data_IF_529150117309
#
_entry.id   IF_529150117309
#
_cell.length_a   1.000
_cell.length_b   1.000
_cell.length_c   1.000
_cell.angle_alpha   90.00
_cell.angle_beta   90.00
_cell.angle_gamma   90.00
#
_symmetry.space_group_name_H-M   'P 1'
#
loop_
_entity.id
_entity.type
_entity.pdbx_description
1 polymer ?
#
# COMPACT_ATOMS: atom_id res chain seq x y z
N UNK A 1 -7.16 18.37 -21.84
CA UNK A 1 -7.31 17.66 -20.53
C UNK A 1 -6.92 16.01 -20.85
N UNK A 2 -6.14 15.74 -19.96
CA UNK A 2 -5.61 14.32 -20.05
C UNK A 2 -6.53 13.51 -18.76
N UNK A 3 -7.20 12.66 -19.52
CA UNK A 3 -7.70 11.70 -18.74
C UNK A 3 -7.83 10.45 -18.68
N UNK A 4 -7.19 9.51 -17.48
CA UNK A 4 -6.58 8.73 -17.22
C UNK A 4 -7.53 7.57 -17.34
N UNK A 5 -9.02 7.88 -17.06
CA UNK A 5 -10.17 7.29 -16.80
C UNK A 5 -10.59 6.61 -18.46
N UNK A 6 -10.07 7.33 -19.40
CA UNK A 6 -10.55 7.15 -20.63
C UNK A 6 -9.04 6.07 -21.77
N UNK A 7 -8.26 6.20 -20.90
CA UNK A 7 -6.90 5.33 -21.57
C UNK A 7 -6.82 3.85 -20.84
N UNK A 8 -7.86 3.53 -19.73
CA UNK A 8 -7.68 2.27 -19.12
C UNK A 8 -6.11 2.45 -18.04
N UNK A 9 -6.18 1.58 -16.98
CA UNK A 9 -5.27 1.34 -16.25
C UNK A 9 -3.94 0.66 -16.53
N UNK A 10 -3.79 -0.21 -17.61
CA UNK A 10 -2.99 -0.99 -18.18
C UNK A 10 -1.66 0.09 -19.52
N UNK A 11 -2.88 0.69 -19.71
CA UNK A 11 -2.38 1.76 -20.91
C UNK A 11 -1.57 3.05 -20.21
N UNK A 12 -2.22 3.81 -19.20
CA UNK A 12 -1.69 4.97 -18.50
C UNK A 12 -0.55 4.51 -17.78
N UNK A 13 -0.21 2.81 -17.04
CA UNK A 13 0.82 2.61 -16.93
C UNK A 13 1.66 2.71 -17.44
N UNK A 14 1.66 2.13 -19.22
CA UNK A 14 2.48 2.06 -20.22
C UNK A 14 3.44 3.45 -21.06
N UNK A 15 2.29 4.26 -20.10
CA UNK A 15 2.80 5.75 -20.80
C UNK A 15 3.55 6.44 -19.61
N UNK A 16 3.69 5.83 -18.73
CA UNK A 16 4.56 6.26 -17.56
C UNK A 16 5.81 6.35 -17.63
N UNK A 17 6.72 5.42 -18.46
CA UNK A 17 8.14 5.29 -18.89
C UNK A 17 8.75 6.57 -19.73
N UNK A 18 7.99 7.23 -20.57
CA UNK A 18 7.94 8.49 -21.53
C UNK A 18 8.30 9.22 -19.92
N UNK A 19 9.66 9.82 -20.17
CA UNK A 19 10.19 11.14 -19.61
C UNK A 19 9.34 12.25 -19.43
N UNK A 20 8.88 12.52 -20.51
CA UNK A 20 8.01 13.44 -20.62
C UNK A 20 6.59 13.16 -20.07
N UNK A 21 5.99 12.23 -19.72
CA UNK A 21 5.02 11.28 -19.20
C UNK A 21 4.59 11.47 -17.78
N UNK A 22 5.99 10.99 -17.00
CA UNK A 22 5.46 10.93 -15.97
C UNK A 22 5.54 11.75 -14.91
N UNK A 23 5.98 12.91 -15.41
CA UNK A 23 5.81 14.28 -14.94
C UNK A 23 3.99 14.62 -14.71
N UNK A 24 3.55 14.68 -15.88
CA UNK A 24 2.32 15.01 -16.04
C UNK A 24 1.62 14.07 -15.53
N UNK A 25 1.88 12.84 -15.46
CA UNK A 25 1.10 11.93 -14.71
C UNK A 25 1.39 11.99 -13.07
N UNK A 26 2.56 12.91 -12.25
CA UNK A 26 2.41 12.71 -11.33
C UNK A 26 1.85 14.12 -10.91
N UNK A 27 1.96 15.03 -11.43
CA UNK A 27 0.95 16.55 -11.27
C UNK A 27 -0.53 15.86 -11.64
N UNK A 28 -0.99 14.97 -12.58
CA UNK A 28 -2.67 14.72 -12.13
C UNK A 28 -3.16 14.02 -10.86
N UNK A 29 -1.93 12.75 -10.85
CA UNK A 29 -2.05 11.93 -9.16
C UNK A 29 -2.58 12.91 -7.69
N UNK A 30 -1.22 14.18 -8.04
CA UNK A 30 -1.20 15.09 -6.99
C UNK A 30 -2.93 16.28 -6.83
N UNK A 31 -2.97 16.59 -7.64
CA UNK A 31 -4.28 17.14 -7.98
C UNK A 31 -5.56 16.16 -7.68
N UNK A 32 -5.25 14.99 -8.13
CA UNK A 32 -6.16 14.19 -8.13
C UNK A 32 -6.89 13.76 -6.63
N UNK A 33 -5.84 13.27 -5.97
CA UNK A 33 -5.72 12.84 -4.23
C UNK A 33 -6.02 14.37 -3.58
N UNK A 34 -5.24 15.06 -4.23
CA UNK A 34 -5.48 16.57 -3.56
C UNK A 34 -4.26 16.99 -2.52
N UNK A 35 -3.65 16.35 -2.85
CA UNK A 35 -2.04 16.66 -1.99
C UNK A 35 -1.35 18.17 -2.19
N UNK A 36 -1.13 18.44 -1.56
CA UNK A 36 0.23 19.98 -1.43
C UNK A 36 1.46 19.70 -1.99
N UNK A 37 1.33 20.58 -3.61
CA UNK A 37 2.83 20.23 -4.31
C UNK A 37 4.06 20.75 -3.64
N UNK A 38 4.12 21.75 -2.74
CA UNK A 38 4.50 22.26 -2.23
C UNK A 38 5.70 21.09 -0.99
N UNK A 39 4.45 20.36 -0.80
CA UNK A 39 5.51 19.36 0.16
C UNK A 39 6.31 18.45 -1.21
N UNK A 40 7.37 18.04 -0.56
CA UNK A 40 8.35 17.67 -1.28
C UNK A 40 8.51 15.99 -1.35
N UNK A 41 7.87 15.70 0.07
CA UNK A 41 7.28 13.82 0.26
C UNK A 41 5.89 13.92 -0.68
N UNK A 42 4.82 14.64 -0.86
CA UNK A 42 3.67 14.65 -1.34
C UNK A 42 4.30 14.08 -3.18
N UNK A 43 5.17 15.12 -3.82
CA UNK A 43 5.34 14.57 -5.17
C UNK A 43 6.50 13.11 -5.34
N UNK A 44 7.11 12.97 -4.40
CA UNK A 44 8.10 11.70 -3.75
C UNK A 44 6.97 10.05 -3.85
N UNK A 45 5.91 10.41 -2.84
CA UNK A 45 5.21 9.32 -2.55
C UNK A 45 4.45 8.65 -3.97
N UNK A 46 4.11 10.03 -4.83
CA UNK A 46 3.36 9.29 -6.06
C UNK A 46 4.27 9.33 -6.89
N UNK A 47 5.63 9.75 -6.79
CA UNK A 47 6.65 8.80 -7.86
C UNK A 47 6.74 7.27 -7.48
N UNK A 48 6.42 6.91 -5.81
CA UNK A 48 6.69 5.38 -5.35
C UNK A 48 5.86 4.68 -6.64
N UNK A 49 4.26 5.38 -6.03
CA UNK A 49 3.35 5.07 -6.59
C UNK A 49 3.38 4.59 -8.23
N UNK A 50 3.66 5.27 -8.75
CA UNK A 50 3.84 5.46 -10.29
C UNK A 50 4.97 4.43 -10.79
N UNK A 51 6.07 4.47 -9.76
CA UNK A 51 7.39 3.47 -10.21
C UNK A 51 7.24 1.99 -9.83
N UNK A 52 6.48 1.87 -8.89
CA UNK A 52 5.65 0.49 -8.67
C UNK A 52 4.72 -0.55 -9.49
N UNK A 53 4.17 0.55 -9.69
CA UNK A 53 2.88 0.14 -10.75
C UNK A 53 3.43 -0.19 -11.85
N UNK A 54 4.49 0.82 -12.50
CA UNK A 54 5.11 0.32 -13.82
C UNK A 54 5.79 -0.62 -13.74
N UNK A 55 6.90 -0.52 -12.26
CA UNK A 55 7.88 -2.19 -12.23
C UNK A 55 6.67 -3.07 -12.08
N UNK A 56 5.78 -3.20 -11.62
CA UNK A 56 4.69 -4.65 -11.50
C UNK A 56 4.00 -4.75 -12.81
N UNK A 57 3.53 -4.14 -13.85
CA UNK A 57 2.80 -4.37 -15.00
C UNK A 57 3.63 -4.87 -16.22
N UNK A 58 5.34 -4.04 -15.84
CA UNK A 58 5.91 -4.83 -16.83
C UNK A 58 6.95 -5.84 -16.35
N UNK A 59 6.48 -6.55 -15.09
CA UNK A 59 7.51 -7.66 -14.40
C UNK A 59 8.13 -8.68 -15.47
N UNK A 60 7.40 -9.55 -16.31
CA UNK A 60 7.79 -10.45 -17.26
C UNK A 60 9.06 -9.43 -17.99
N UNK A 61 8.09 -8.86 -18.52
CA UNK A 61 8.99 -8.48 -20.24
C UNK A 61 10.75 -7.89 -19.24
N UNK A 62 10.61 -7.26 -18.20
CA UNK A 62 11.63 -6.89 -17.57
C UNK A 62 12.40 -8.42 -17.12
N UNK A 63 12.13 -9.41 -17.26
CA UNK A 63 12.84 -10.62 -16.55
C UNK A 63 12.43 -10.89 -15.21
N UNK A 64 11.58 -9.95 -14.12
CA UNK A 64 11.46 -9.46 -13.07
C UNK A 64 9.91 -10.77 -12.64
N UNK A 65 10.27 -11.49 -11.34
CA UNK A 65 9.35 -12.43 -11.14
C UNK A 65 7.86 -11.10 -10.14
N UNK A 66 6.81 -11.65 -10.29
CA UNK A 66 5.82 -10.78 -9.41
C UNK A 66 5.03 -11.87 -8.79
N UNK A 67 4.57 -11.24 -7.51
CA UNK A 67 3.63 -12.28 -6.48
C UNK A 67 2.88 -11.14 -6.08
N UNK A 68 1.40 -11.37 -6.49
CA UNK A 68 0.54 -10.70 -5.30
C UNK A 68 0.57 -11.22 -3.94
N UNK A 69 0.60 -9.99 -3.20
CA UNK A 69 0.33 -10.48 -1.67
C UNK A 69 -0.51 -9.55 -1.10
N UNK A 70 -1.30 -10.03 -0.11
CA UNK A 70 -2.23 -8.96 1.33
C UNK A 70 -1.50 -8.04 1.24
N UNK A 71 -1.85 -6.78 2.01
CA UNK A 71 -1.20 -5.62 2.40
C UNK A 71 -0.58 -6.25 3.45
N UNK A 72 -0.71 -7.06 4.67
CA UNK A 72 -0.01 -7.26 5.43
C UNK A 72 1.16 -8.40 5.23
N UNK A 73 1.54 -8.40 3.95
CA UNK A 73 2.07 -9.33 4.01
C UNK A 73 3.91 -9.31 4.09
N UNK A 74 4.56 -10.22 4.76
CA UNK A 74 5.76 -9.99 5.11
C UNK A 74 6.88 -9.87 3.90
N UNK A 75 6.79 -8.26 3.43
CA UNK A 75 7.63 -7.68 1.73
C UNK A 75 8.61 -8.22 1.37
N UNK A 76 9.59 -8.24 2.92
CA UNK A 76 11.02 -8.50 3.47
C UNK A 76 11.95 -9.77 2.69
N UNK A 77 10.79 -10.76 2.99
CA UNK A 77 11.44 -11.92 2.31
C UNK A 77 11.22 -11.85 0.51
N UNK A 78 9.97 -11.49 0.17
CA UNK A 78 10.09 -11.46 -1.40
C UNK A 78 11.38 -10.43 -2.49
N UNK A 79 11.15 -9.34 -1.42
CA UNK A 79 12.60 -8.62 -2.07
C UNK A 79 13.75 -9.46 -1.49
N UNK A 80 14.60 -9.97 -0.53
CA UNK A 80 15.47 -11.32 -0.38
C UNK A 80 15.45 -11.83 -1.69
N UNK A 81 14.19 -12.48 -2.17
CA UNK A 81 14.28 -13.10 -3.37
C UNK A 81 13.99 -12.88 -4.33
N UNK A 82 14.35 -11.27 -4.96
CA UNK A 82 14.06 -10.35 -6.22
C UNK A 82 12.78 -10.26 -6.52
N UNK A 83 11.49 -10.64 -5.98
CA UNK A 83 10.68 -10.68 -6.57
C UNK A 83 9.16 -9.63 -5.91
N UNK A 84 8.92 -8.97 -6.90
CA UNK A 84 8.07 -7.80 -6.75
C UNK A 84 6.92 -8.45 -5.98
N UNK A 85 6.90 -8.08 -4.57
CA UNK A 85 5.36 -7.83 -4.05
C UNK A 85 4.62 -7.12 -4.96
N UNK A 86 3.10 -6.85 -4.94
CA UNK A 86 2.30 -6.00 -5.31
C UNK A 86 0.65 -6.82 -5.02
N UNK A 87 0.28 -6.08 -3.89
CA UNK A 87 -1.02 -5.66 -3.63
C UNK A 87 -2.22 -5.38 -3.63
N UNK A 88 -3.05 -5.75 -4.45
CA UNK A 88 -4.28 -6.15 -5.01
C UNK A 88 -4.86 -4.29 -5.06
N UNK A 89 -5.02 -4.76 -3.58
CA UNK A 89 -5.98 -3.73 -2.70
C UNK A 89 -5.20 -1.94 -3.11
N UNK A 90 -3.97 -2.19 -3.25
CA UNK A 90 -3.36 -0.95 -3.73
C UNK A 90 -3.87 -0.48 -4.97
N UNK A 91 -4.33 -1.57 -5.94
CA UNK A 91 -5.09 -1.03 -7.43
C UNK A 91 -6.14 -0.74 -7.29
N UNK A 92 -7.09 -1.42 -6.36
CA UNK A 92 -8.32 -1.67 -6.07
C UNK A 92 -8.61 0.27 -5.53
N UNK A 93 -7.67 0.82 -4.39
CA UNK A 93 -7.59 1.90 -3.84
C UNK A 93 -7.61 3.15 -5.11
N UNK A 94 -6.56 2.45 -6.15
CA UNK A 94 -6.09 3.34 -6.90
C UNK A 94 -7.39 4.02 -7.47
N UNK A 95 -7.98 2.41 -8.23
CA UNK A 95 -9.26 2.74 -9.14
C UNK A 95 -10.28 3.27 -9.11
N UNK A 96 -10.48 3.20 -7.35
CA UNK A 96 -11.50 3.65 -6.74
C UNK A 96 -11.42 5.18 -7.14
N UNK A 97 -10.14 5.85 -6.95
CA UNK A 97 -9.90 7.03 -6.62
C UNK A 97 -9.75 7.60 -8.34
N UNK A 98 -9.48 6.91 -8.97
CA UNK A 98 -9.49 7.11 -10.36
C UNK A 98 -10.75 7.15 -11.11
N UNK A 99 -11.94 6.51 -10.34
CA UNK A 99 -13.23 6.53 -10.88
C UNK A 99 -13.58 5.55 -11.44
N UNK A 100 -12.62 4.25 -11.71
CA UNK A 100 -12.85 3.30 -13.13
C UNK A 100 -13.18 2.05 -12.17
N UNK A 101 -12.90 1.95 -11.05
CA UNK A 101 -13.08 0.22 -10.18
C UNK A 101 -14.31 -0.33 -10.72
N UNK A 102 -15.84 1.09 -10.85
CA UNK A 102 -16.80 0.32 -11.31
C UNK A 102 -17.20 -0.75 -12.07
N UNK A 103 -16.43 -0.74 -13.06
CA UNK A 103 -16.31 -1.65 -14.42
C UNK A 103 -15.97 -2.89 -13.64
N UNK A 104 -15.01 -3.28 -12.68
CA UNK A 104 -14.17 -4.62 -12.07
C UNK A 104 -15.46 -4.91 -11.01
N UNK A 105 -16.17 -3.84 -10.12
CA UNK A 105 -17.34 -4.20 -9.27
C UNK A 105 -17.95 -5.19 -10.47
N UNK A 106 -18.80 -4.57 -11.36
CA UNK A 106 -20.02 -4.68 -12.19
C UNK A 106 -19.31 -6.37 -12.52
N UNK A 107 -18.22 -6.40 -13.03
CA UNK A 107 -18.06 -7.99 -13.36
C UNK A 107 -18.02 -8.97 -12.73
N UNK A 108 -17.15 -8.45 -11.19
CA UNK A 108 -17.60 -9.36 -10.03
C UNK A 108 -18.74 -9.95 -10.22
N UNK A 109 -19.75 -9.08 -9.87
CA UNK A 109 -20.98 -9.21 -9.68
C UNK A 109 -22.24 -10.16 -10.65
N UNK A 110 -21.78 -9.96 -11.77
CA UNK A 110 -22.12 -10.67 -13.20
C UNK A 110 -20.79 -12.01 -13.12
N UNK A 111 -20.46 -12.39 -12.33
CA UNK A 111 -19.77 -13.70 -11.85
C UNK A 111 -20.33 -14.14 -10.89
N UNK A 112 -21.45 -13.35 -10.03
CA UNK A 112 -21.91 -14.18 -8.74
C UNK A 112 -21.20 -13.54 -7.60
N UNK A 113 -20.26 -12.64 -7.56
CA UNK A 113 -19.81 -12.38 -6.27
C UNK A 113 -21.17 -11.59 -5.76
N UNK A 114 -21.12 -11.59 -3.99
CA UNK A 114 -22.15 -10.93 -3.49
C UNK A 114 -22.07 -9.04 -3.65
N UNK A 115 -22.99 -8.51 -4.17
CA UNK A 115 -22.71 -6.87 -3.57
C UNK A 115 -21.87 -6.64 -1.81
N UNK A 116 -22.47 -7.43 -0.96
CA UNK A 116 -22.08 -6.98 0.24
C UNK A 116 -20.51 -7.83 0.41
N UNK A 117 -19.60 -8.00 -0.44
CA UNK A 117 -18.48 -8.74 -0.40
C UNK A 117 -17.11 -7.46 -0.19
N UNK A 118 -16.15 -7.25 0.27
CA UNK A 118 -15.36 -6.19 0.30
C UNK A 118 -15.18 -5.78 -1.00
N UNK A 119 -15.34 -4.13 -1.12
CA UNK A 119 -14.83 -4.32 -2.13
C UNK A 119 -13.24 -4.17 -2.88
N UNK A 120 -12.39 -4.63 -1.98
CA UNK A 120 -11.33 -4.97 -2.10
C UNK A 120 -11.20 -6.30 -3.14
N UNK A 121 -11.90 -7.23 -2.34
CA UNK A 121 -12.15 -8.61 -3.19
C UNK A 121 -12.85 -8.42 -4.28
N UNK A 122 -14.11 -8.33 -4.30
CA UNK A 122 -14.61 -7.56 -5.80
C UNK A 122 -13.64 -7.02 -6.58
N UNK A 123 -12.85 -5.82 -6.25
CA UNK A 123 -12.06 -5.55 -7.18
C UNK A 123 -11.09 -6.53 -7.88
N UNK A 124 -10.23 -7.16 -7.14
CA UNK A 124 -9.74 -8.55 -7.45
C UNK A 124 -9.99 -9.72 -8.12
N UNK A 125 -11.03 -9.57 -8.11
CA UNK A 125 -11.75 -10.67 -8.88
C UNK A 125 -12.42 -10.38 -10.45
N UNK A 126 -12.72 -8.80 -10.50
CA UNK A 126 -12.88 -8.20 -11.42
C UNK A 126 -12.43 -8.00 -12.55
N UNK A 127 -10.81 -7.53 -11.48
CA UNK A 127 -9.86 -6.75 -12.64
C UNK A 127 -8.65 -8.55 -13.15
N UNK A 128 -9.51 -9.67 -12.34
CA UNK A 128 -9.00 -11.24 -13.23
C UNK A 128 -9.89 -11.19 -14.25
N UNK A 129 -11.11 -10.89 -14.15
CA UNK A 129 -11.98 -11.12 -15.16
C UNK A 129 -11.69 -10.58 -16.71
N UNK A 130 -11.35 -9.30 -16.39
CA UNK A 130 -11.53 -8.15 -17.67
C UNK A 130 -10.12 -8.06 -17.63
N UNK A 131 -9.36 -8.96 -17.21
CA UNK A 131 -7.44 -9.30 -17.53
C UNK A 131 -6.58 -7.72 -17.06
N UNK A 132 -7.11 -6.88 -16.58
CA UNK A 132 -6.56 -5.79 -16.18
C UNK A 132 -5.40 -5.52 -15.19
N UNK A 133 -5.16 -6.32 -14.46
CA UNK A 133 -4.04 -6.79 -13.56
C UNK A 133 -2.95 -6.57 -13.82
N UNK A 134 -1.69 -6.70 -13.27
CA UNK A 134 -0.44 -7.19 -13.65
C UNK A 134 -0.59 -8.90 -13.68
N UNK A 135 0.49 -9.19 -14.79
CA UNK A 135 0.57 -10.54 -14.37
C UNK A 135 1.84 -10.58 -13.58
N UNK A 136 0.86 -12.21 -12.58
CA UNK A 136 1.95 -12.72 -11.63
C UNK A 136 2.29 -13.89 -11.75
N UNK A 137 3.39 -14.45 -11.35
CA UNK A 137 3.86 -16.08 -10.87
C UNK A 137 3.57 -16.40 -10.56
N UNK A 138 2.89 -16.07 -8.78
CA UNK A 138 2.26 -16.34 -8.06
C UNK A 138 1.64 -15.78 -7.20
N UNK A 139 0.82 -16.35 -6.28
CA UNK A 139 -0.35 -15.61 -5.27
C UNK A 139 0.21 -16.22 -3.82
N UNK A 140 0.40 -15.03 -2.84
CA UNK A 140 0.88 -15.58 -1.11
C UNK A 140 -0.15 -14.61 -0.68
N UNK A 141 -1.28 -15.38 0.03
CA UNK A 141 -2.21 -15.54 1.00
C UNK A 141 -2.28 -14.84 2.15
N UNK A 142 -1.79 -14.09 2.99
CA UNK A 142 -1.44 -13.96 4.17
C UNK A 142 -3.11 -13.95 4.77
N UNK A 143 -3.57 -14.46 5.97
CA UNK A 143 -4.63 -14.84 6.09
C UNK A 143 -4.30 -14.62 7.89
N UNK A 144 -6.27 -14.13 8.80
CA UNK A 144 -5.44 -13.68 9.91
C UNK A 144 -5.16 -12.23 10.45
N UNK A 145 -4.61 -11.75 9.13
CA UNK A 145 -4.23 -10.65 9.50
C UNK A 145 -5.25 -9.62 8.69
N UNK A 146 -6.09 -8.85 9.14
CA UNK A 146 -7.13 -8.11 8.42
C UNK A 146 -7.98 -8.56 8.17
N UNK A 147 -8.46 -9.71 7.33
CA UNK A 147 -9.59 -10.35 7.14
C UNK A 147 -9.31 -11.57 6.81
N UNK A 148 -10.34 -12.17 7.03
CA UNK A 148 -10.66 -13.98 6.33
C UNK A 148 -10.51 -13.88 4.63
N UNK A 149 -11.78 -13.09 4.49
CA UNK A 149 -12.53 -13.26 3.30
C UNK A 149 -11.29 -12.78 1.82
N UNK A 150 -10.47 -12.32 2.27
CA UNK A 150 -8.63 -11.98 1.12
C UNK A 150 -8.48 -13.38 0.96
N UNK A 151 -8.26 -14.33 1.80
CA UNK A 151 -7.63 -15.85 1.81
C UNK A 151 -8.54 -16.27 0.18
N UNK A 152 -10.57 -16.55 0.67
CA UNK A 152 -11.36 -17.04 -0.52
C UNK A 152 -10.99 -16.25 -1.71
N UNK A 153 -10.79 -14.59 -1.77
CA UNK A 153 -10.53 -13.65 -3.39
C UNK A 153 -8.73 -14.22 -3.49
N UNK A 154 -8.30 -14.54 -3.06
CA UNK A 154 -6.75 -15.16 -3.57
C UNK A 154 -7.10 -16.53 -4.20
N UNK A 155 -8.05 -17.15 -3.80
CA UNK A 155 -8.33 -18.44 -4.34
C UNK A 155 -8.86 -18.49 -5.29
N UNK A 156 -10.01 -17.85 -5.12
CA UNK A 156 -10.88 -16.93 -6.73
C UNK A 156 -9.96 -17.07 -7.55
N UNK A 157 -9.19 -16.16 -7.48
CA UNK A 157 -8.16 -15.55 -8.30
C UNK A 157 -7.25 -16.55 -8.76
N UNK A 158 -6.93 -17.34 -8.29
CA UNK A 158 -6.13 -18.57 -8.79
C UNK A 158 -6.67 -19.45 -9.59
N UNK A 159 -7.74 -19.88 -9.44
CA UNK A 159 -9.03 -20.43 -10.33
C UNK A 159 -9.39 -20.04 -11.65
N UNK A 160 -9.18 -18.65 -11.50
CA UNK A 160 -9.36 -17.38 -12.94
C UNK A 160 -8.32 -17.35 -13.49
N UNK A 161 -7.13 -17.48 -12.87
CA UNK A 161 -5.65 -17.05 -13.44
C UNK A 161 -5.03 -18.44 -13.89
N UNK A 162 -5.58 -19.37 -12.97
CA UNK A 162 -4.28 -20.39 -12.79
C UNK A 162 -2.82 -20.21 -12.48
N UNK A 163 -2.54 -18.91 -11.74
CA UNK A 163 -1.51 -18.50 -11.00
C UNK A 163 -1.44 -19.71 -9.71
N UNK A 164 -0.57 -20.67 -9.08
CA UNK A 164 -0.43 -20.95 -7.60
C UNK A 164 -0.84 -20.20 -6.27
N UNK A 165 -1.71 -20.45 -5.92
CA UNK A 165 -1.84 -19.75 -4.43
C UNK A 165 -1.05 -20.37 -3.16
N UNK A 166 0.01 -19.37 -2.36
CA UNK A 166 0.59 -20.57 -1.15
C UNK A 166 -0.46 -19.57 0.02
N UNK A 167 -0.78 -19.66 0.69
CA UNK A 167 -1.58 -19.41 1.86
C UNK A 167 -0.52 -19.54 3.74
N UNK A 168 -0.59 -18.29 3.95
CA UNK A 168 0.22 -18.15 4.80
C UNK A 168 -0.98 -17.33 6.51
N UNK A 169 -1.20 -18.11 7.56
CA UNK A 169 -1.87 -17.61 8.68
C UNK A 169 -1.15 -17.11 9.81
N UNK A 170 -1.40 -15.85 9.50
CA UNK A 170 -1.17 -15.32 11.20
C UNK A 170 -2.06 -15.26 11.93
N UNK A 171 -1.62 -15.73 13.24
CA UNK A 171 -2.26 -16.06 14.46
C UNK A 171 -3.48 -15.24 15.22
N UNK A 172 -4.45 -14.80 15.58
CA UNK A 172 -5.27 -14.01 16.00
C UNK A 172 -4.45 -13.44 17.42
N UNK A 173 -4.21 -14.50 18.27
CA UNK A 173 -3.06 -14.15 19.03
C UNK A 173 -1.71 -13.79 18.76
N UNK A 174 -1.39 -13.05 19.68
CA UNK A 174 0.06 -12.18 18.86
C UNK A 174 0.68 -12.04 20.21
N UNK A 175 1.00 -12.16 20.96
CA UNK A 175 1.76 -12.08 22.51
C UNK A 175 1.94 -13.49 23.27
N UNK A 176 1.34 -14.66 23.00
CA UNK A 176 1.69 -15.87 23.44
C UNK A 176 3.11 -16.81 22.49
N UNK A 177 3.80 -17.53 23.24
CA UNK A 177 5.14 -18.05 22.80
C UNK A 177 4.81 -19.07 21.09
N UNK A 178 3.40 -19.63 21.86
CA UNK A 178 3.01 -20.75 21.20
C UNK A 178 2.79 -20.17 19.71
N UNK A 179 1.59 -18.71 19.79
CA UNK A 179 1.39 -18.13 18.46
C UNK A 179 2.46 -17.60 17.64
N UNK A 180 3.67 -17.08 18.69
CA UNK A 180 4.94 -16.52 17.95
C UNK A 180 5.95 -17.58 17.26
N UNK A 181 5.55 -19.00 17.90
CA UNK A 181 6.42 -20.14 17.36
C UNK A 181 5.58 -20.57 15.95
N UNK A 182 4.23 -20.41 16.03
CA UNK A 182 3.50 -20.90 14.95
C UNK A 182 3.84 -19.88 13.85
N UNK A 183 3.63 -18.80 14.13
CA UNK A 183 3.80 -17.43 13.04
C UNK A 183 5.21 -17.64 12.23
N UNK A 184 6.08 -17.88 12.97
CA UNK A 184 7.67 -18.54 12.36
C UNK A 184 7.83 -19.24 12.03
N UNK A 185 7.21 -20.49 12.11
CA UNK A 185 6.87 -21.72 11.00
C UNK A 185 6.16 -21.49 9.85
N UNK A 186 5.37 -20.59 9.83
CA UNK A 186 4.03 -19.63 8.69
C UNK A 186 5.64 -19.24 7.46
N UNK A 187 6.30 -18.45 8.17
CA UNK A 187 7.38 -17.54 7.45
C UNK A 187 8.38 -18.70 7.41
N UNK A 188 8.86 -19.72 7.63
CA UNK A 188 9.63 -20.62 7.43
C UNK A 188 8.81 -21.63 5.84
N UNK A 189 7.58 -21.69 6.03
CA UNK A 189 7.03 -22.30 4.56
C UNK A 189 6.96 -21.76 3.48
N UNK A 190 6.73 -20.29 3.91
CA UNK A 190 6.64 -19.22 2.91
C UNK A 190 8.21 -19.10 1.77
N UNK A 191 9.24 -19.20 3.00
CA UNK A 191 10.89 -19.33 3.02
C UNK A 191 10.38 -20.24 1.69
N UNK A 192 10.32 -22.01 2.41
CA UNK A 192 10.48 -23.27 1.51
C UNK A 192 9.76 -22.71 -0.08
N UNK A 193 8.19 -22.29 -0.38
CA UNK A 193 7.93 -22.01 -1.74
C UNK A 193 8.33 -20.83 -1.92
N UNK A 194 8.85 -20.81 -1.62
CA UNK A 194 9.90 -19.33 -2.50
C UNK A 194 10.94 -19.83 -3.34
N UNK A 195 11.66 -20.45 -2.73
CA UNK A 195 13.02 -21.67 -2.63
C UNK A 195 12.31 -22.60 -3.53
N UNK A 196 11.26 -23.13 -3.42
CA UNK A 196 11.17 -24.37 -4.68
C UNK A 196 10.80 -23.48 -5.64
N UNK A 197 10.00 -22.45 -5.72
CA UNK A 197 9.29 -21.74 -6.94
C UNK A 197 10.73 -20.70 -7.63
N UNK A 198 11.40 -20.29 -7.18
CA UNK A 198 12.48 -19.38 -7.26
C UNK A 198 13.62 -20.56 -7.92
N UNK A 199 14.29 -21.90 -7.31
CA UNK A 199 14.87 -22.53 -7.41
C UNK A 199 15.96 -21.68 -6.42
N UNK A 200 15.87 -20.55 -5.87
CA UNK A 200 17.17 -20.40 -5.37
C UNK A 200 16.96 -20.83 -3.69
N UNK A 201 17.79 -20.32 -3.25
CA UNK A 201 18.37 -20.28 -1.62
C UNK A 201 18.07 -18.82 -0.61
N UNK A 202 17.49 -18.61 0.21
CA UNK A 202 17.12 -17.23 0.68
C UNK A 202 19.09 -17.05 1.46
N UNK A 203 18.80 -15.57 1.03
CA UNK A 203 20.79 -15.27 1.12
C UNK A 203 20.36 -14.49 2.66
N UNK A 204 20.66 -14.96 3.67
CA UNK A 204 20.47 -14.76 5.14
C UNK A 204 21.21 -13.36 5.19
N UNK A 205 22.10 -12.99 4.53
CA UNK A 205 22.99 -11.72 4.99
C UNK A 205 21.91 -10.36 4.43
N UNK A 206 21.33 -10.80 2.79
CA UNK A 206 20.16 -9.68 1.98
C UNK A 206 19.33 -9.78 3.13
N UNK A 207 18.54 -10.95 3.99
CA UNK A 207 16.98 -10.34 4.27
C UNK A 207 17.58 -9.79 5.67
N UNK A 208 18.52 -9.93 6.27
CA UNK A 208 19.13 -9.21 7.47
C UNK A 208 19.16 -8.10 7.30
N UNK A 209 20.18 -7.74 6.15
CA UNK A 209 19.86 -6.33 5.97
C UNK A 209 18.34 -5.31 5.57
N UNK A 210 17.80 -5.96 4.59
CA UNK A 210 16.82 -5.32 4.20
C UNK A 210 15.30 -5.27 5.37
N UNK A 211 15.52 -6.52 6.89
CA UNK A 211 14.85 -6.03 7.39
C UNK A 211 15.01 -5.17 8.83
N UNK A 212 16.87 -4.62 8.66
CA UNK A 212 17.64 -3.44 9.26
C UNK A 212 16.80 -1.93 8.60
N UNK A 213 17.18 -2.28 7.31
CA UNK A 213 16.14 -1.01 6.95
C UNK A 213 14.88 -0.80 6.75
N UNK A 214 14.11 -1.60 7.22
CA UNK A 214 12.71 -1.98 7.24
C UNK A 214 12.35 -1.47 8.56
N UNK A 215 13.29 -2.15 9.22
CA UNK A 215 13.08 -1.67 10.97
C UNK A 215 13.37 0.07 11.06
N UNK A 216 14.26 0.27 10.58
CA UNK A 216 14.58 2.14 10.51
C UNK A 216 13.39 2.67 9.58
N UNK A 217 13.33 2.56 8.95
CA UNK A 217 11.88 2.93 7.99
C UNK A 217 10.47 2.96 8.78
N UNK A 218 10.62 1.80 9.80
CA UNK A 218 9.11 1.85 10.38
C UNK A 218 9.79 2.78 12.40
N UNK A 219 10.60 3.05 12.38
CA UNK A 219 10.68 4.24 13.46
C UNK A 219 10.34 5.71 12.64
N UNK A 220 10.96 5.93 11.66
CA UNK A 220 10.56 7.33 11.15
C UNK A 220 9.39 7.60 10.70
N UNK A 221 8.75 6.63 9.80
CA UNK A 221 7.01 6.45 9.73
C UNK A 221 6.06 6.77 10.99
N UNK A 222 6.57 5.97 12.58
CA UNK A 222 5.99 6.18 13.30
C UNK A 222 6.44 7.28 14.06
N UNK A 223 7.85 7.93 14.06
CA UNK A 223 8.03 9.27 14.16
C UNK A 223 6.95 10.65 13.50
N UNK A 224 6.66 10.19 12.23
CA UNK A 224 6.01 11.29 11.17
C UNK A 224 4.67 11.37 11.74
N UNK A 225 3.95 9.66 12.25
CA UNK A 225 2.77 10.27 13.05
C UNK A 225 2.62 11.09 14.15
N UNK A 226 3.53 11.20 15.14
CA UNK A 226 3.58 11.07 16.64
C UNK A 226 4.03 13.17 16.61
N UNK A 227 4.68 13.42 15.68
CA UNK A 227 5.05 14.29 15.14
C UNK A 227 3.67 15.53 14.41
N UNK A 228 2.36 14.80 14.35
CA UNK A 228 0.88 15.41 13.57
C UNK A 228 0.85 15.75 15.23
N UNK A 229 0.71 15.45 16.18
CA UNK A 229 0.15 15.68 17.47
C UNK A 229 0.73 17.24 17.51
N UNK A 230 1.81 17.86 17.14
CA UNK A 230 1.59 19.36 17.37
C UNK A 230 0.24 20.23 17.25
N UNK A 231 0.71 21.57 17.51
CA UNK A 231 -0.40 23.06 16.99
C UNK A 231 1.11 23.63 16.55
N UNK A 232 0.24 24.56 15.55
CA UNK A 232 -0.86 23.72 14.43
C UNK A 232 -0.69 22.90 13.92
N UNK A 233 -1.30 22.00 13.00
CA UNK A 233 -1.40 20.30 12.81
C UNK A 233 -0.32 20.65 11.40
N UNK A 234 1.07 19.90 11.25
CA UNK A 234 1.85 20.30 10.66
C UNK A 234 1.66 20.24 8.78
N UNK A 235 0.43 19.02 8.94
CA UNK A 235 0.16 18.01 7.60
C UNK A 235 -1.42 17.30 7.55
N UNK A 236 -2.08 17.37 6.63
CA UNK A 236 -4.01 16.46 6.68
C UNK A 236 -3.72 15.46 6.55
N UNK A 237 -5.27 15.27 6.33
CA UNK A 237 -5.65 14.06 6.65
C UNK A 237 -5.57 12.98 5.40
N UNK A 238 -5.41 13.71 4.48
CA UNK A 238 -4.86 13.20 2.93
C UNK A 238 -3.64 12.77 2.88
N UNK A 239 -2.47 13.50 3.33
CA UNK A 239 -1.48 13.14 3.15
C UNK A 239 -1.00 11.95 4.26
N UNK A 240 -1.78 11.69 5.19
CA UNK A 240 -1.99 10.87 6.31
C UNK A 240 -2.07 9.15 5.53
N UNK A 241 -2.86 9.26 4.29
CA UNK A 241 -3.36 8.17 3.29
C UNK A 241 -1.90 7.95 2.38
N UNK A 242 -1.80 9.30 1.70
CA UNK A 242 -0.71 9.22 1.04
C UNK A 242 0.55 8.12 1.28
N UNK A 243 1.28 8.76 2.38
CA UNK A 243 2.54 8.65 3.33
C UNK A 243 2.26 7.34 4.19
N UNK A 244 0.92 6.69 4.22
CA UNK A 244 0.88 5.31 4.81
C UNK A 244 1.36 4.30 3.60
N UNK A 245 1.18 4.35 2.41
CA UNK A 245 1.81 3.27 1.18
C UNK A 245 3.22 2.89 1.24
N UNK A 246 3.93 3.88 1.27
CA UNK A 246 5.12 3.36 1.08
C UNK A 246 5.64 2.27 2.28
N UNK A 247 5.08 2.33 3.93
CA UNK A 247 4.96 0.93 4.17
C UNK A 247 4.79 -0.14 4.21
N UNK A 248 4.01 -0.10 3.59
CA UNK A 248 2.37 -1.85 3.48
C UNK A 248 3.25 -2.58 1.94
N UNK A 249 3.64 -1.40 0.83
CA UNK A 249 4.14 -2.62 0.17
C UNK A 249 4.87 -1.75 -1.00
N UNK A 250 5.22 -0.37 -0.95
CA UNK A 250 6.48 -0.10 -1.85
C UNK A 250 7.40 -0.19 -1.44
N UNK A 251 8.36 -1.30 -0.86
CA UNK A 251 9.96 -1.53 -0.70
C UNK A 251 10.38 -1.96 -2.19
N UNK A 252 10.15 -1.70 -3.67
CA UNK A 252 11.15 -1.85 -4.49
C UNK A 252 12.49 -0.97 -4.27
N UNK A 253 12.67 -0.17 -2.99
CA UNK A 253 13.81 -0.26 -2.51
C UNK A 253 13.69 0.36 -1.16
N UNK A 254 14.13 -0.71 -0.02
CA UNK A 254 13.59 -0.07 1.44
C UNK A 254 14.67 1.02 1.72
N UNK A 255 15.53 1.26 1.09
CA UNK A 255 16.84 2.40 1.04
C UNK A 255 15.90 3.69 0.91
N UNK A 256 15.80 3.35 -0.36
CA UNK A 256 14.43 5.18 -0.48
C UNK A 256 13.65 5.12 0.35
N UNK A 257 12.53 3.85 0.59
CA UNK A 257 11.56 4.05 1.83
C UNK A 257 12.24 4.70 2.93
N UNK A 258 12.87 4.11 3.62
CA UNK A 258 13.82 4.84 4.75
C UNK A 258 13.86 6.04 4.06
N UNK A 259 14.88 6.43 3.39
CA UNK A 259 15.23 8.19 2.93
C UNK A 259 13.91 9.16 3.24
N UNK A 260 12.90 8.32 2.22
CA UNK A 260 11.45 9.03 2.68
C UNK A 260 10.87 9.66 3.68
N UNK A 261 10.88 8.52 4.82
CA UNK A 261 10.10 8.80 5.99
C UNK A 261 10.99 9.58 6.92
N UNK A 262 12.38 9.21 6.49
CA UNK A 262 13.31 10.62 6.86
C UNK A 262 13.23 11.42 6.90
N UNK A 263 13.01 11.86 5.42
CA UNK A 263 12.77 13.27 5.00
C UNK A 263 11.20 13.96 5.16
N UNK A 264 10.19 13.28 5.42
CA UNK A 264 9.12 13.14 6.02
C UNK A 264 9.13 14.17 7.46
N UNK A 265 9.63 13.21 8.19
CA UNK A 265 9.84 13.57 9.55
C UNK A 265 10.39 15.02 9.50
N UNK A 266 11.63 14.98 8.63
CA UNK A 266 12.53 16.55 8.38
C UNK A 266 11.85 17.70 7.94
N UNK A 267 11.12 17.56 7.01
CA UNK A 267 9.72 18.63 6.60
C UNK A 267 8.80 18.52 7.46
N UNK A 268 8.20 17.56 8.21
CA UNK A 268 7.09 18.01 9.32
C UNK A 268 7.59 18.88 10.42
N UNK A 269 8.63 18.78 10.58
CA UNK A 269 9.54 19.04 11.98
C UNK A 269 9.82 21.28 11.40
N UNK A 270 10.32 21.12 10.53
CA UNK A 270 10.62 22.41 9.62
C UNK A 270 9.30 23.49 9.62
N UNK A 271 8.10 22.30 9.73
CA UNK A 271 6.91 23.10 9.32
C UNK A 271 6.01 23.73 11.09
N UNK A 272 6.65 22.60 11.96
CA UNK A 272 6.31 23.07 13.32
C UNK A 272 6.93 24.04 13.78
N UNK A 273 8.15 24.27 13.52
CA UNK A 273 9.15 25.18 13.71
C UNK A 273 9.18 26.67 12.94
N UNK A 274 8.51 26.65 11.69
CA UNK A 274 7.63 27.99 11.48
C UNK A 274 6.34 28.02 11.50
N UNK A 275 5.31 27.26 12.31
CA UNK A 275 4.32 27.70 12.81
C UNK A 275 3.37 27.34 11.89
N UNK A 276 3.81 26.15 10.42
CA UNK A 276 3.03 26.53 9.39
C UNK A 276 1.95 24.95 10.03
N UNK A 277 0.84 25.47 10.02
CA UNK A 277 -0.36 24.64 9.87
C UNK A 277 -1.08 24.22 8.76
N UNK A 278 -1.87 23.18 8.43
CA UNK A 278 -2.65 23.10 7.43
C UNK A 278 -4.33 23.08 8.02
N UNK A 279 -4.58 23.85 9.18
CA UNK A 279 -6.01 24.31 9.58
C UNK A 279 -5.73 25.33 10.79
N UNK A 280 -6.76 26.25 10.87
CA UNK A 280 -6.80 26.65 11.94
C UNK A 280 -5.90 26.09 13.38
N UNK A 281 -5.18 27.27 14.61
CA UNK A 281 -5.17 26.53 15.51
C UNK A 281 -6.06 25.46 16.84
N UNK A 282 -7.44 26.47 16.46
CA UNK A 282 -8.75 25.78 16.89
C UNK A 282 -9.21 24.65 16.56
N UNK A 283 -9.22 24.11 15.36
CA UNK A 283 -9.54 23.00 14.34
C UNK A 283 -9.93 21.61 15.52
N UNK A 284 -10.95 21.11 15.27
CA UNK A 284 -11.55 19.92 15.86
C UNK A 284 -10.83 18.44 14.95
N UNK A 285 -9.77 18.35 16.14
CA UNK A 285 -9.01 16.92 15.83
C UNK A 285 -10.41 15.97 16.00
N UNK A 286 -10.36 14.99 14.93
CA UNK A 286 -11.41 13.87 14.16
C UNK A 286 -10.18 12.38 14.10
N UNK A 287 -10.15 11.85 15.34
CA UNK A 287 -9.30 10.53 15.09
C UNK A 287 -10.18 9.56 13.81
N UNK A 288 -10.08 9.66 12.55
CA UNK A 288 -10.61 8.60 11.80
C UNK A 288 -10.06 7.07 11.65
N UNK A 289 -10.98 6.03 12.06
CA UNK A 289 -10.46 4.84 12.07
C UNK A 289 -10.89 3.89 10.55
N UNK A 290 -9.69 3.27 10.50
CA UNK A 290 -9.86 2.75 8.99
C UNK A 290 -9.66 3.39 7.84
N UNK A 291 -9.80 2.65 6.66
CA UNK A 291 -9.04 3.32 5.08
C UNK A 291 -10.66 4.47 4.96
N UNK A 292 -9.85 5.59 4.25
CA UNK A 292 -10.86 6.63 3.96
C UNK A 292 -11.94 6.30 2.97
N UNK A 293 -13.11 6.66 2.80
CA UNK A 293 -13.95 6.34 1.07
C UNK A 293 -12.86 6.38 0.41
N UNK A 294 -12.02 5.65 -0.49
CA UNK A 294 -11.29 5.82 -1.29
C UNK A 294 -11.69 6.37 -2.99
N UNK A 295 -12.68 6.57 -2.94
CA UNK A 295 -13.70 7.19 -4.38
C UNK A 295 -13.89 8.24 -3.73
N UNK A 296 -14.06 8.61 -2.72
CA UNK A 296 -14.22 10.41 -2.32
C UNK A 296 -14.06 10.78 -1.60
N UNK A 297 -12.42 10.91 -1.30
CA UNK A 297 -11.52 11.90 -0.66
C UNK A 297 -11.67 13.40 -0.23
N UNK A 298 -12.39 13.87 -1.52
CA UNK A 298 -13.18 15.20 -0.90
C UNK A 298 -13.70 15.37 0.54
N UNK A 299 -14.57 14.21 0.96
CA UNK A 299 -14.82 14.20 1.88
C UNK A 299 -13.75 14.48 3.20
N UNK A 300 -12.35 13.91 3.00
CA UNK A 300 -11.61 14.50 4.20
C UNK A 300 -11.35 16.30 4.08
N UNK A 301 -10.81 16.54 2.76
CA UNK A 301 -10.75 17.67 2.43
C UNK A 301 -12.22 18.51 3.06
N UNK A 302 -13.16 18.62 2.85
CA UNK A 302 -14.32 19.45 3.18
C UNK A 302 -14.22 19.42 4.69
N UNK A 303 -13.99 18.09 5.24
CA UNK A 303 -13.51 18.49 7.07
C UNK A 303 -12.97 19.08 7.24
N UNK A 304 -11.67 19.56 6.99
CA UNK A 304 -10.74 20.94 7.03
C UNK A 304 -11.00 21.74 6.75
N UNK A 305 -12.41 22.05 5.54
CA UNK A 305 -12.76 23.46 5.18
C UNK A 305 -14.06 23.58 6.46
N UNK A 306 -14.43 23.10 7.52
CA UNK A 306 -15.38 23.47 7.90
C UNK A 306 -14.87 23.19 9.38
N UNK A 307 -13.82 23.47 9.91
CA UNK A 307 -12.94 23.60 11.14
C UNK A 307 -13.03 22.26 11.76
N UNK A 308 -12.18 21.09 11.24
CA UNK A 308 -12.06 19.92 11.85
C UNK A 308 -10.25 20.00 10.93
N UNK A 309 -9.92 18.63 11.38
CA UNK A 309 -8.96 18.07 10.56
C UNK A 309 -8.68 16.77 11.26
N UNK A 310 -8.79 16.00 10.13
CA UNK A 310 -9.05 14.46 10.26
C UNK A 310 -7.08 13.47 10.31
N UNK A 311 -7.10 12.75 11.36
CA UNK A 311 -6.37 12.12 12.23
C UNK A 311 -6.60 10.86 11.88
N UNK A 312 -5.86 9.96 10.75
CA UNK A 312 -5.73 9.09 10.41
C UNK A 312 -4.55 8.09 11.54
N UNK A 313 -5.34 7.34 12.29
CA UNK A 313 -3.92 7.27 13.03
C UNK A 313 -3.39 5.45 12.32
N UNK A 314 -1.91 5.39 12.45
CA UNK A 314 -1.35 4.19 11.81
C UNK A 314 -2.23 2.84 12.21
N UNK A 315 -2.27 2.53 13.49
CA UNK A 315 -3.07 1.75 14.20
C UNK A 315 -4.24 1.45 13.25
N UNK A 316 -5.03 2.15 12.89
CA UNK A 316 -6.36 1.86 12.26
C UNK A 316 -6.53 1.43 10.96
N UNK A 317 -5.18 1.58 10.64
CA UNK A 317 -5.11 0.88 9.15
C UNK A 317 -3.85 -0.34 9.33
N UNK A 318 -4.57 -1.77 8.31
CA UNK A 318 -4.26 -2.97 8.51
C UNK A 318 -3.14 -3.48 9.87
N UNK A 319 -3.70 -2.89 10.99
CA UNK A 319 -2.87 -3.66 12.09
C UNK A 319 -1.41 -2.67 12.30
N UNK A 320 -1.71 -1.95 13.69
CA UNK A 320 -0.58 -1.20 13.97
C UNK A 320 0.79 -1.88 14.31
N UNK A 321 1.72 -1.26 13.58
CA UNK A 321 2.81 -1.55 12.86
C UNK A 321 3.38 -1.43 14.65
N UNK A 322 3.54 -2.50 15.29
CA UNK A 322 4.35 -3.35 16.65
C UNK A 322 4.40 -2.05 17.55
N UNK A 323 2.97 -2.19 18.81
CA UNK A 323 3.87 -1.94 19.89
C UNK A 323 3.75 -2.45 21.06
N UNK A 324 4.95 -2.65 21.88
CA UNK A 324 5.79 -2.58 22.38
C UNK A 324 7.25 -2.09 22.72
N UNK A 325 7.64 -0.94 22.60
CA UNK A 325 8.91 -0.68 23.41
C UNK A 325 8.60 -0.87 24.70
N UNK A 326 9.43 -2.31 25.33
CA UNK A 326 9.45 -2.43 26.43
C UNK A 326 10.29 -1.33 27.34
N UNK A 327 9.89 -0.43 27.84
CA UNK A 327 10.82 0.82 29.06
C UNK A 327 11.15 0.10 29.50
#
# INVERSE_FOLDING_TARGET
MFNISKLGMRKAIQLADDQKFKPLMASYLLNLVGLDENLKCNTEVINFFIDHFYSSFNANKNGNMLAWVNLPAPTEIFYAFDIIPFAPELMASLSSTLGIAVKDFEMAESYGISRDACSFDSHLIGSCLLNTSPEADMLVSTTGTGCDAQGKSFEVASYLTGIPVHHMTTPYRNNDPEAIEYYKEELFRLIDFLENFTGKKLDYEKIKAIVKESNEASKYFRRSYELRKARPVPIGGIESVAHYSPITNLYGDVIRTKNFYKSLCDEIEQRIKDSVGVVDEDAIRIMWLHFPPMHDLGLIKHIETIGGIVLIPESSLYGGVWRKEKT
#
